data_IF_728312804370
#
_entry.id   IF_728312804370
#
_cell.length_a   1.000
_cell.length_b   1.000
_cell.length_c   1.000
_cell.angle_alpha   90.00
_cell.angle_beta   90.00
_cell.angle_gamma   90.00
#
_symmetry.space_group_name_H-M   'P 1'
#
loop_
_entity.id
_entity.type
_entity.pdbx_description
1 polymer ?
#
# COMPACT_ATOMS: atom_id res chain seq x y z
N UNK A 1 -2.15 -11.32 8.00
CA UNK A 1 -0.78 -11.22 6.94
C UNK A 1 -1.29 -11.40 5.71
N UNK A 2 -1.10 -11.34 4.31
CA UNK A 2 -1.45 -11.31 3.05
C UNK A 2 -0.42 -11.16 2.61
N UNK A 3 0.50 -11.60 1.28
CA UNK A 3 1.55 -11.92 0.95
C UNK A 3 1.00 -10.54 -0.31
N UNK A 4 0.18 -10.34 -0.97
CA UNK A 4 -0.60 -9.07 -1.41
C UNK A 4 -0.56 -8.02 -0.85
N UNK A 5 -0.27 -7.77 0.52
CA UNK A 5 -0.17 -6.23 1.14
C UNK A 5 0.73 -6.39 1.23
N UNK A 6 1.78 -6.83 1.43
CA UNK A 6 3.17 -6.60 1.25
C UNK A 6 3.71 -6.64 0.16
N UNK A 7 3.36 -7.00 -1.11
CA UNK A 7 3.85 -6.66 -2.11
C UNK A 7 3.17 -5.14 -2.43
N UNK A 8 2.24 -4.75 -2.52
CA UNK A 8 1.80 -3.44 -1.93
C UNK A 8 2.50 -2.30 -1.17
N UNK A 9 3.09 -3.08 -0.19
CA UNK A 9 3.57 -2.18 0.73
C UNK A 9 4.95 -1.86 -0.09
N UNK A 10 5.44 -2.92 -0.20
CA UNK A 10 6.49 -2.72 -0.91
C UNK A 10 6.68 -1.68 -2.55
N UNK A 11 5.94 -1.97 -2.95
CA UNK A 11 5.89 -0.96 -3.98
C UNK A 11 5.57 0.42 -3.76
N UNK A 12 4.52 0.38 -2.47
CA UNK A 12 4.63 1.72 -2.11
C UNK A 12 5.77 2.58 -1.83
N UNK A 13 6.78 1.90 -1.19
CA UNK A 13 7.84 2.18 -0.76
C UNK A 13 8.61 2.53 -2.16
N UNK A 14 9.11 1.75 -3.05
CA UNK A 14 9.64 1.71 -3.94
C UNK A 14 9.64 3.11 -5.10
N UNK A 15 8.14 3.08 -4.87
CA UNK A 15 7.46 4.66 -5.57
C UNK A 15 7.40 5.78 -5.15
N UNK A 16 8.59 5.77 -4.52
CA UNK A 16 8.79 7.41 -3.01
C UNK A 16 7.59 7.60 -2.37
N UNK A 17 7.44 6.70 -1.91
CA UNK A 17 5.80 6.55 -1.03
C UNK A 17 4.97 7.43 -1.76
N UNK A 18 5.05 7.41 -2.45
CA UNK A 18 3.42 8.01 -3.95
C UNK A 18 2.66 6.83 -4.27
N UNK A 19 1.51 6.96 -3.37
CA UNK A 19 0.22 6.28 -3.59
C UNK A 19 -0.68 6.21 -4.95
N UNK A 20 -0.18 7.07 -5.53
CA UNK A 20 -0.73 7.70 -7.00
C UNK A 20 0.36 6.88 -7.86
N UNK A 21 1.37 6.97 -7.87
CA UNK A 21 2.43 6.18 -8.70
C UNK A 21 2.18 4.98 -8.43
N UNK A 22 2.37 4.20 -7.18
CA UNK A 22 2.40 3.06 -7.10
C UNK A 22 1.02 2.31 -7.35
N UNK A 23 0.26 2.84 -7.66
CA UNK A 23 -0.90 2.24 -7.96
C UNK A 23 -1.12 2.15 -9.56
N UNK A 24 -0.16 3.08 -10.12
CA UNK A 24 -0.10 3.02 -11.65
C UNK A 24 0.66 1.75 -12.03
N UNK A 25 2.03 1.65 -11.30
CA UNK A 25 3.10 0.41 -11.25
C UNK A 25 2.26 -0.63 -11.51
N UNK A 26 1.76 -0.96 -10.02
CA UNK A 26 0.91 -2.07 -9.67
C UNK A 26 -0.27 -2.31 -10.66
N UNK A 27 -0.87 -1.83 -11.69
CA UNK A 27 -1.59 -1.36 -12.41
C UNK A 27 -3.04 -1.73 -11.96
N UNK A 28 -3.62 -0.95 -10.66
CA UNK A 28 -4.65 -1.22 -9.83
C UNK A 28 -5.00 0.28 -9.86
N UNK A 29 -6.17 0.49 -9.31
CA UNK A 29 -6.87 1.65 -8.93
C UNK A 29 -6.26 2.59 -7.36
N UNK A 30 -5.79 3.57 -7.49
CA UNK A 30 -5.19 3.99 -5.81
C UNK A 30 -6.61 3.86 -5.13
N UNK A 31 -7.58 3.72 -5.23
CA UNK A 31 -8.28 3.66 -3.95
C UNK A 31 -7.75 2.12 -3.49
N UNK A 32 -7.98 1.01 -4.32
CA UNK A 32 -7.89 -0.69 -3.98
C UNK A 32 -6.55 -0.34 -3.40
N UNK A 33 -5.32 0.12 -3.51
CA UNK A 33 -3.95 0.37 -2.84
C UNK A 33 -4.23 0.78 -1.67
N UNK A 34 -4.55 1.98 -1.18
CA UNK A 34 -4.74 2.62 -0.12
C UNK A 34 -5.58 2.09 0.86
N UNK A 35 -6.90 1.18 0.60
CA UNK A 35 -7.44 0.35 1.53
C UNK A 35 -6.90 -0.92 2.04
N UNK A 36 -6.14 -1.25 0.85
CA UNK A 36 -5.06 -2.74 1.25
C UNK A 36 -4.33 -2.48 2.25
N UNK A 37 -3.47 -1.16 2.20
CA UNK A 37 -2.54 -0.47 2.99
C UNK A 37 -3.44 -0.44 4.33
N UNK A 38 -4.47 0.13 4.15
CA UNK A 38 -5.27 0.69 5.56
C UNK A 38 -5.71 -0.69 6.59
N UNK A 39 -6.05 -1.96 4.98
CA UNK A 39 -6.07 -3.25 6.44
C UNK A 39 -5.14 -3.57 7.12
N UNK A 40 -3.90 -3.49 6.29
CA UNK A 40 -2.72 -4.09 6.63
C UNK A 40 -2.13 -3.25 8.14
N UNK A 41 -1.96 -2.25 8.27
CA UNK A 41 -2.44 -1.12 9.10
C UNK A 41 -3.06 -1.84 10.53
N UNK A 42 -4.27 -1.59 9.92
CA UNK A 42 -5.70 -2.03 11.30
C UNK A 42 -4.87 -3.47 11.53
N UNK A 43 -4.52 -4.57 10.73
CA UNK A 43 -4.34 -6.05 11.36
C UNK A 43 -3.76 -6.26 12.14
N UNK A 44 -2.30 -5.47 11.45
CA UNK A 44 -1.02 -5.51 12.39
C UNK A 44 -0.90 -4.43 13.93
N UNK A 45 -1.86 -3.96 13.84
CA UNK A 45 -1.78 -2.66 14.35
C UNK A 45 -0.17 -1.89 14.79
N UNK A 46 -0.32 -1.39 13.54
CA UNK A 46 1.11 -0.13 12.75
C UNK A 46 0.45 1.00 12.25
N UNK A 47 1.37 1.92 12.23
CA UNK A 47 1.30 3.18 11.15
C UNK A 47 2.16 3.03 10.45
N UNK A 48 1.95 2.57 9.16
CA UNK A 48 3.37 2.13 8.12
C UNK A 48 3.44 3.49 7.23
N UNK A 49 2.84 4.12 7.05
CA UNK A 49 2.67 5.74 6.30
C UNK A 49 1.90 7.15 7.00
N UNK A 50 2.72 8.21 6.57
CA UNK A 50 2.35 9.69 7.56
C UNK A 50 1.65 9.75 6.11
N UNK A 51 0.57 10.73 6.53
CA UNK A 51 -0.09 11.34 5.42
C UNK A 51 -0.18 12.93 5.03
#
# INVERSE_FOLDING_TARGET
MDIKQMQYFIAVVENDFNISQASKFLHVSQPALSQTISVLEKNENVVLFER
#
